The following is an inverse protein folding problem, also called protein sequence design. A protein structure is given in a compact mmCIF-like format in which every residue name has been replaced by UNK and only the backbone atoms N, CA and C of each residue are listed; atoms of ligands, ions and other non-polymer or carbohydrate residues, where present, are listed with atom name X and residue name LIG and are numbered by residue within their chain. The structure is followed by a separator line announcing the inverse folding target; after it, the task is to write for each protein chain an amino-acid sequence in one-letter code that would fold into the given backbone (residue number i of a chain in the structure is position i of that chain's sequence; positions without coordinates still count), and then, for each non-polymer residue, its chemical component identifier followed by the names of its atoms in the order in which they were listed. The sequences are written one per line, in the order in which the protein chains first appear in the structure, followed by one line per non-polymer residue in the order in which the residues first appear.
data_IF_855999332604
#
_entry.id   IF_855999332604
#
_cell.length_a   1.000
_cell.length_b   1.000
_cell.length_c   1.000
_cell.angle_alpha   90.00
_cell.angle_beta   90.00
_cell.angle_gamma   90.00
#
_symmetry.space_group_name_H-M   'P 1'
#
loop_
_entity.id
_entity.type
_entity.pdbx_description
1 polymer ?
#
# COMPACT_ATOMS: atom_id res chain seq x y z
N UNK A 1 -39.17 12.35 21.82
CA UNK A 1 -39.99 11.83 22.96
C UNK A 1 -41.14 11.09 22.59
N UNK A 2 -41.96 11.43 22.14
CA UNK A 2 -43.64 11.13 21.57
C UNK A 2 -43.45 9.46 20.82
N UNK A 3 -42.27 9.20 19.85
CA UNK A 3 -41.95 8.07 18.87
C UNK A 3 -41.71 7.43 19.58
N UNK A 4 -40.89 7.82 21.02
CA UNK A 4 -40.13 6.66 21.39
C UNK A 4 -40.96 5.97 23.18
N UNK A 5 -41.90 6.48 23.77
CA UNK A 5 -43.12 6.08 24.18
C UNK A 5 -43.70 4.93 23.34
N UNK A 6 -44.40 5.51 22.60
CA UNK A 6 -45.06 4.57 21.10
C UNK A 6 -44.26 3.71 20.99
N UNK A 7 -43.07 3.62 20.52
CA UNK A 7 -42.50 2.05 21.05
C UNK A 7 -42.21 1.30 21.85
N UNK A 8 -41.79 1.88 23.40
CA UNK A 8 -42.03 1.41 24.56
C UNK A 8 -43.14 0.42 24.60
N UNK A 9 -44.44 1.43 24.66
CA UNK A 9 -45.62 0.58 25.15
C UNK A 9 -45.88 -0.52 23.90
N UNK A 10 -45.61 -0.38 22.16
CA UNK A 10 -45.83 -1.14 21.65
C UNK A 10 -44.85 -2.61 22.35
N UNK A 11 -43.47 -2.47 22.26
CA UNK A 11 -42.74 -3.74 23.47
C UNK A 11 -43.58 -4.09 24.52
N UNK A 12 -44.02 -3.27 25.27
CA UNK A 12 -45.00 -3.98 26.08
C UNK A 12 -46.13 -4.47 26.26
N UNK A 13 -46.94 -4.19 25.19
CA UNK A 13 -47.84 -4.94 24.43
C UNK A 13 -47.55 -6.32 23.65
N UNK A 14 -47.13 -6.31 22.75
CA UNK A 14 -46.18 -7.59 22.71
C UNK A 14 -45.36 -8.49 23.65
N UNK A 15 -44.88 -7.92 24.56
CA UNK A 15 -44.85 -8.62 25.76
C UNK A 15 -45.98 -9.46 26.41
N UNK A 16 -46.52 -8.45 26.69
CA UNK A 16 -47.78 -8.92 27.48
C UNK A 16 -48.95 -10.55 26.63
N UNK A 17 -48.96 -9.60 25.32
CA UNK A 17 -49.45 -10.49 24.23
C UNK A 17 -48.45 -12.32 24.21
N UNK A 18 -47.44 -11.87 24.24
CA UNK A 18 -45.86 -13.42 24.22
C UNK A 18 -46.65 -14.04 25.79
N UNK A 19 -46.69 -13.29 26.46
CA UNK A 19 -47.34 -13.66 28.30
C UNK A 19 -48.04 -14.51 28.30
N UNK A 20 -49.38 -13.68 27.61
CA UNK A 20 -50.80 -14.64 27.26
C UNK A 20 -51.02 -15.96 26.66
N UNK A 21 -50.62 -15.66 25.61
CA UNK A 21 -50.02 -17.02 24.58
C UNK A 21 -49.56 -18.15 25.47
N UNK A 22 -48.41 -17.74 25.72
CA UNK A 22 -47.87 -18.53 26.58
C UNK A 22 -48.18 -19.41 28.18
N UNK A 23 -49.57 -18.75 28.54
CA UNK A 23 -50.09 -19.05 29.55
C UNK A 23 -51.32 -20.06 29.33
N UNK A 24 -51.84 -19.62 27.80
CA UNK A 24 -52.86 -20.31 27.35
C UNK A 24 -52.31 -21.69 26.76
N UNK A 25 -51.14 -21.87 26.08
CA UNK A 25 -50.58 -22.75 25.90
C UNK A 25 -50.67 -24.09 27.29
N UNK A 26 -49.59 -23.46 28.08
CA UNK A 26 -49.27 -23.99 29.49
C UNK A 26 -50.87 -24.77 30.02
N UNK A 27 -52.05 -24.04 30.15
CA UNK A 27 -53.68 -24.43 30.50
C UNK A 27 -53.92 -25.56 29.64
N UNK A 28 -53.67 -25.06 28.58
CA UNK A 28 -53.90 -26.58 27.75
C UNK A 28 -53.40 -27.78 27.82
N UNK A 29 -52.10 -27.41 27.94
CA UNK A 29 -51.08 -29.05 27.93
C UNK A 29 -51.74 -29.20 29.09
N UNK A 30 -51.91 -28.73 30.52
CA UNK A 30 -52.00 -28.86 31.84
C UNK A 30 -53.42 -29.71 31.79
N UNK A 31 -54.78 -29.16 30.90
CA UNK A 31 -55.89 -29.66 30.76
C UNK A 31 -55.92 -31.13 29.85
N UNK A 32 -55.14 -31.38 29.02
CA UNK A 32 -54.67 -32.48 27.95
C UNK A 32 -54.17 -33.42 29.14
N UNK A 33 -53.06 -33.10 29.83
CA UNK A 33 -52.68 -34.30 30.96
C UNK A 33 -53.20 -34.76 31.61
N UNK A 34 -54.50 -33.63 32.14
CA UNK A 34 -55.43 -34.39 33.17
C UNK A 34 -56.20 -35.41 32.46
N UNK A 35 -56.85 -34.85 31.17
CA UNK A 35 -57.17 -35.78 30.40
C UNK A 35 -57.18 -37.04 30.62
N UNK A 36 -55.40 -37.22 29.99
CA UNK A 36 -54.63 -38.36 30.00
C UNK A 36 -54.77 -38.76 30.66
N UNK A 37 -54.63 -39.11 32.03
CA UNK A 37 -54.59 -38.75 33.30
C UNK A 37 -56.27 -39.84 33.87
N UNK A 38 -57.00 -39.61 33.37
CA UNK A 38 -58.46 -39.71 33.87
C UNK A 38 -59.14 -41.16 33.01
N UNK A 39 -58.44 -40.60 31.62
CA UNK A 39 -58.82 -41.40 30.65
C UNK A 39 -58.13 -43.16 31.11
N UNK A 40 -56.40 -42.68 31.61
CA UNK A 40 -56.36 -44.12 32.60
C UNK A 40 -56.50 -44.57 33.51
N UNK A 41 -57.58 -43.79 34.57
CA UNK A 41 -57.99 -44.42 35.33
C UNK A 41 -59.51 -44.89 35.21
N UNK A 42 -60.01 -44.90 34.21
CA UNK A 42 -61.42 -45.03 33.95
C UNK A 42 -61.48 -46.25 33.49
N UNK A 43 -60.41 -47.02 32.91
CA UNK A 43 -60.58 -48.04 32.29
C UNK A 43 -60.08 -49.62 33.61
N UNK A 44 -61.55 -49.72 33.91
CA UNK A 44 -61.68 -50.37 34.91
C UNK A 44 -61.45 -51.94 34.60
N UNK A 45 -60.42 -52.70 35.50
CA UNK A 45 -59.93 -53.83 34.50
C UNK A 45 -60.61 -54.70 35.21
N UNK A 46 -61.45 -54.72 35.11
CA UNK A 46 -62.09 -56.45 35.38
C UNK A 46 -63.56 -56.32 34.50
N UNK A 47 -63.62 -55.79 33.52
CA UNK A 47 -64.99 -55.78 32.31
C UNK A 47 -64.28 -55.66 30.97
N UNK A 48 -62.83 -55.01 30.81
CA UNK A 48 -62.22 -55.11 29.53
C UNK A 48 -61.64 -56.68 29.69
N UNK A 49 -61.74 -57.71 30.40
CA UNK A 49 -61.26 -59.25 30.02
C UNK A 49 -62.21 -59.67 29.03
N UNK A 50 -62.29 -58.73 27.70
CA UNK A 50 -62.73 -58.78 26.68
C UNK A 50 -62.58 -60.18 25.75
N UNK A 51 -63.34 -60.98 25.48
CA UNK A 51 -63.34 -61.73 24.35
C UNK A 51 -61.87 -62.43 23.63
N UNK A 52 -61.52 -61.60 23.47
CA UNK A 52 -59.94 -61.85 22.91
C UNK A 52 -58.80 -62.63 23.78
N UNK A 53 -59.40 -62.24 25.28
CA UNK A 53 -58.38 -62.50 25.81
C UNK A 53 -59.35 -64.36 26.11
N UNK A 54 -60.39 -64.84 25.83
CA UNK A 54 -61.06 -65.75 25.53
C UNK A 54 -60.53 -66.82 24.65
N UNK A 55 -60.14 -66.12 23.28
CA UNK A 55 -59.15 -67.09 22.35
C UNK A 55 -57.78 -67.11 22.67
N UNK A 56 -56.90 -66.23 22.80
CA UNK A 56 -55.39 -66.43 23.33
C UNK A 56 -55.28 -67.42 24.25
N UNK A 57 -56.51 -67.70 25.60
CA UNK A 57 -56.65 -68.65 26.83
C UNK A 57 -56.25 -69.67 26.02
N UNK A 58 -57.03 -70.48 24.47
CA UNK A 58 -57.78 -71.49 24.62
C UNK A 58 -56.58 -71.83 23.84
N UNK A 59 -56.01 -71.20 22.68
CA UNK A 59 -54.54 -71.25 22.36
C UNK A 59 -53.17 -71.58 23.49
N UNK A 60 -52.90 -70.70 23.77
CA UNK A 60 -52.17 -70.99 25.98
C UNK A 60 -52.75 -72.48 26.53
N UNK A 61 -53.93 -72.54 26.50
CA UNK A 61 -54.31 -73.51 27.49
C UNK A 61 -53.85 -75.17 26.24
N UNK A 62 -54.09 -75.10 25.25
CA UNK A 62 -53.41 -75.99 24.44
C UNK A 62 -51.91 -76.91 24.30
N UNK A 63 -51.29 -75.13 24.36
CA UNK A 63 -49.80 -75.43 24.17
C UNK A 63 -49.01 -75.98 25.61
N UNK A 64 -49.90 -75.32 26.71
CA UNK A 64 -49.48 -75.48 28.32
C UNK A 64 -49.65 -76.40 28.74
N UNK A 65 -48.52 -77.15 29.09
CA UNK A 65 -48.32 -78.72 29.96
C UNK A 65 -47.85 -78.04 31.37
N UNK A 66 -48.90 -78.20 32.41
CA UNK A 66 -48.74 -78.09 33.73
C UNK A 66 -47.20 -78.93 34.29
N UNK A 67 -47.92 -80.51 33.73
CA UNK A 67 -46.52 -81.02 34.24
C UNK A 67 -44.83 -80.41 34.11
N UNK A 68 -44.73 -80.09 33.19
CA UNK A 68 -43.07 -79.18 32.60
C UNK A 68 -42.90 -78.25 33.95
N UNK A 69 -43.98 -77.30 34.42
CA UNK A 69 -43.99 -76.54 35.48
C UNK A 69 -44.23 -76.64 36.90
N UNK A 70 -43.98 -78.08 37.23
CA UNK A 70 -44.40 -78.43 38.35
C UNK A 70 -43.28 -77.65 39.32
N UNK A 71 -42.13 -77.85 38.90
CA UNK A 71 -41.04 -77.25 39.73
C UNK A 71 -41.06 -75.84 39.76
N UNK A 72 -41.22 -74.94 38.76
CA UNK A 72 -41.71 -73.41 39.21
C UNK A 72 -42.77 -73.29 39.78
N UNK A 73 -44.00 -74.13 39.77
CA UNK A 73 -44.88 -74.05 41.22
C UNK A 73 -44.58 -73.80 42.29
N UNK A 74 -43.50 -75.23 42.69
CA UNK A 74 -43.40 -75.32 43.51
C UNK A 74 -42.32 -73.93 44.20
N UNK A 75 -41.83 -73.38 43.55
CA UNK A 75 -40.78 -72.03 43.77
C UNK A 75 -42.09 -70.82 44.11
N UNK A 76 -42.66 -70.56 42.99
CA UNK A 76 -43.69 -69.74 43.45
C UNK A 76 -44.34 -69.93 44.55
N UNK A 77 -45.05 -71.31 45.08
CA UNK A 77 -45.92 -71.17 46.28
C UNK A 77 -44.69 -70.88 47.69
N UNK A 78 -43.44 -70.96 47.30
CA UNK A 78 -42.60 -70.69 48.47
C UNK A 78 -42.31 -69.01 48.56
N UNK A 79 -42.19 -68.51 47.24
CA UNK A 79 -41.67 -67.51 47.31
C UNK A 79 -42.54 -66.42 47.40
N UNK A 80 -43.58 -66.45 46.76
CA UNK A 80 -45.58 -65.89 47.01
C UNK A 80 -46.11 -66.16 47.66
N UNK A 81 -46.10 -65.74 49.30
CA UNK A 81 -46.81 -65.93 49.75
C UNK A 81 -48.43 -65.61 49.51
N UNK A 82 -48.59 -64.59 48.68
CA UNK A 82 -50.12 -64.48 48.38
C UNK A 82 -50.77 -65.54 47.46
N UNK A 83 -49.71 -65.68 46.43
CA UNK A 83 -50.59 -66.67 45.75
C UNK A 83 -50.68 -68.58 46.44
N UNK A 84 -49.49 -68.51 47.36
CA UNK A 84 -49.77 -69.60 48.40
C UNK A 84 -51.22 -69.66 49.28
N UNK A 85 -51.34 -68.65 49.38
CA UNK A 85 -52.85 -67.88 50.42
C UNK A 85 -53.74 -68.55 49.41
N UNK A 86 -53.66 -67.95 48.69
CA UNK A 86 -54.77 -68.23 47.16
C UNK A 86 -55.13 -69.16 46.32
N UNK A 87 -54.34 -70.04 46.73
CA UNK A 87 -53.82 -71.45 45.87
C UNK A 87 -54.63 -72.37 46.65
N UNK A 88 -54.27 -72.12 48.09
CA UNK A 88 -55.19 -73.02 49.18
C UNK A 88 -56.30 -72.41 49.65
N UNK A 89 -56.90 -71.58 49.05
CA UNK A 89 -58.59 -71.01 49.48
C UNK A 89 -59.40 -71.24 48.17
N UNK A 90 -58.84 -71.29 46.99
CA UNK A 90 -59.21 -71.61 45.88
C UNK A 90 -59.61 -73.25 45.53
N UNK A 91 -58.38 -74.10 45.59
CA UNK A 91 -58.12 -75.43 45.34
C UNK A 91 -58.50 -76.31 45.99
N UNK A 92 -58.78 -77.26 46.60
CA UNK A 92 -60.07 -77.79 45.25
C UNK A 92 -61.08 -77.28 44.82
N UNK A 93 -61.74 -75.91 46.17
CA UNK A 93 -62.91 -76.30 46.58
C UNK A 93 -63.72 -75.45 45.42
N UNK A 94 -63.09 -74.56 44.41
CA UNK A 94 -63.41 -73.32 43.13
C UNK A 94 -63.15 -73.79 42.29
N UNK A 95 -61.64 -74.19 41.64
CA UNK A 95 -60.91 -74.76 40.81
C UNK A 95 -60.34 -75.51 40.71
N UNK A 96 -60.22 -76.23 39.52
CA UNK A 96 -59.12 -77.53 39.79
C UNK A 96 -57.66 -77.10 40.07
N UNK A 97 -56.60 -77.99 40.70
CA UNK A 97 -54.97 -77.44 40.32
C UNK A 97 -54.78 -76.95 39.24
N UNK A 98 -55.16 -77.95 38.25
CA UNK A 98 -54.42 -77.59 36.73
C UNK A 98 -55.12 -76.77 36.22
N UNK A 99 -56.55 -75.94 36.31
CA UNK A 99 -57.10 -74.59 35.96
C UNK A 99 -56.89 -73.67 36.45
N UNK A 100 -56.49 -73.46 38.03
CA UNK A 100 -55.97 -72.21 38.98
C UNK A 100 -54.43 -71.85 38.49
N UNK A 101 -53.33 -73.17 37.79
CA UNK A 101 -52.30 -72.65 37.32
C UNK A 101 -52.38 -72.22 36.16
N UNK A 102 -53.56 -72.75 34.97
CA UNK A 102 -53.49 -72.65 33.61
C UNK A 102 -53.80 -71.29 33.44
N UNK A 103 -54.77 -70.46 34.38
CA UNK A 103 -54.93 -69.16 34.60
C UNK A 103 -53.92 -68.03 35.17
N UNK A 104 -53.27 -68.78 36.18
CA UNK A 104 -51.96 -67.96 36.75
C UNK A 104 -50.95 -67.88 35.49
N UNK A 105 -50.75 -69.06 34.93
CA UNK A 105 -49.65 -68.85 33.86
C UNK A 105 -49.97 -68.00 32.68
N UNK A 106 -51.28 -68.34 32.49
CA UNK A 106 -51.89 -66.89 31.52
C UNK A 106 -51.70 -65.96 31.80
N UNK A 107 -51.83 -65.10 32.87
CA UNK A 107 -51.80 -64.00 33.18
C UNK A 107 -50.52 -63.47 33.78
N UNK A 108 -49.80 -63.96 34.15
CA UNK A 108 -48.66 -63.80 33.85
C UNK A 108 -47.46 -63.76 32.50
N UNK A 109 -48.27 -64.88 31.32
CA UNK A 109 -47.38 -64.71 30.19
C UNK A 109 -48.42 -63.11 29.28
N UNK A 110 -49.52 -63.11 30.06
CA UNK A 110 -49.72 -61.71 29.28
C UNK A 110 -49.21 -60.31 29.75
N UNK A 111 -48.63 -60.80 31.08
CA UNK A 111 -48.22 -59.48 31.78
C UNK A 111 -46.85 -59.25 30.87
N UNK A 112 -46.52 -60.27 30.52
CA UNK A 112 -45.09 -60.57 30.28
C UNK A 112 -44.89 -59.77 28.68
N UNK A 113 -45.95 -60.24 28.20
CA UNK A 113 -45.89 -60.11 26.51
C UNK A 113 -46.53 -58.37 26.41
N UNK A 114 -47.21 -57.59 27.34
CA UNK A 114 -47.56 -56.41 27.70
C UNK A 114 -46.27 -55.29 27.51
N UNK A 115 -45.16 -55.75 28.59
CA UNK A 115 -43.98 -55.63 29.35
C UNK A 115 -43.30 -55.67 27.69
N UNK A 116 -43.12 -56.08 27.04
CA UNK A 116 -42.43 -56.62 26.04
C UNK A 116 -42.79 -55.12 24.63
N UNK A 117 -44.07 -55.09 24.74
CA UNK A 117 -44.92 -54.68 23.94
C UNK A 117 -44.69 -52.95 24.35
N UNK A 118 -44.58 -53.11 25.53
CA UNK A 118 -44.21 -51.50 26.29
C UNK A 118 -42.95 -50.78 26.10
N UNK A 119 -41.95 -51.98 26.01
CA UNK A 119 -40.36 -52.16 25.88
C UNK A 119 -39.91 -51.54 24.55
N UNK A 120 -41.11 -52.43 23.46
CA UNK A 120 -41.07 -51.56 21.74
C UNK A 120 -41.27 -50.60 22.08
N UNK A 121 -42.61 -50.02 22.46
CA UNK A 121 -43.04 -48.93 22.08
C UNK A 121 -41.74 -47.59 22.62
N UNK A 122 -41.03 -48.28 23.68
CA UNK A 122 -39.84 -46.88 24.75
C UNK A 122 -39.18 -46.91 23.79
N UNK A 123 -38.71 -47.69 22.64
CA UNK A 123 -37.49 -47.89 22.61
C UNK A 123 -37.72 -47.07 21.24
N UNK A 124 -38.56 -47.78 20.35
CA UNK A 124 -39.38 -46.36 19.19
C UNK A 124 -39.04 -44.97 19.42
N UNK A 125 -39.80 -44.41 20.79
CA UNK A 125 -40.02 -43.16 21.07
C UNK A 125 -38.25 -42.91 21.28
N UNK A 126 -37.95 -43.55 21.88
CA UNK A 126 -36.16 -43.58 21.96
C UNK A 126 -35.37 -43.00 20.78
N UNK A 127 -35.63 -43.68 19.50
CA UNK A 127 -35.12 -43.94 18.44
C UNK A 127 -35.33 -42.77 17.78
N UNK A 128 -36.85 -42.39 18.01
CA UNK A 128 -37.61 -41.17 17.37
C UNK A 128 -36.96 -39.84 17.81
N UNK A 129 -36.54 -39.83 18.93
CA UNK A 129 -35.97 -39.03 19.84
C UNK A 129 -34.42 -38.53 19.38
N UNK A 130 -33.59 -39.84 19.12
CA UNK A 130 -32.56 -39.41 18.47
C UNK A 130 -31.95 -38.90 17.45
N UNK A 131 -33.05 -39.63 16.12
CA UNK A 131 -33.62 -38.92 15.12
C UNK A 131 -33.71 -37.56 14.69
N UNK A 132 -34.77 -37.07 15.65
CA UNK A 132 -35.06 -35.56 15.92
C UNK A 132 -33.71 -35.23 16.20
N UNK A 133 -32.83 -35.79 17.24
CA UNK A 133 -31.49 -35.01 17.87
C UNK A 133 -30.38 -34.81 16.75
N UNK A 134 -30.35 -35.76 15.88
CA UNK A 134 -29.02 -35.52 14.83
C UNK A 134 -29.44 -35.28 13.60
N UNK A 135 -30.65 -34.88 13.53
CA UNK A 135 -31.36 -34.35 12.60
C UNK A 135 -31.62 -32.32 12.81
N UNK A 136 -31.57 -32.05 14.14
CA UNK A 136 -30.84 -30.89 14.43
C UNK A 136 -29.80 -30.47 15.02
N UNK A 137 -28.78 -31.35 14.90
CA UNK A 137 -27.62 -31.28 14.84
C UNK A 137 -26.76 -31.08 13.49
N UNK A 138 -27.59 -32.05 12.35
CA UNK A 138 -27.00 -31.77 10.99
C UNK A 138 -27.17 -30.60 10.61
N UNK A 139 -28.62 -29.91 11.11
CA UNK A 139 -28.97 -28.42 10.87
C UNK A 139 -28.10 -27.31 11.20
N UNK A 140 -27.27 -27.95 12.16
CA UNK A 140 -26.72 -26.68 13.09
C UNK A 140 -25.40 -26.64 12.55
N UNK A 141 -24.44 -28.10 12.04
CA UNK A 141 -23.57 -28.21 11.11
C UNK A 141 -23.21 -27.59 9.61
N UNK A 142 -24.93 -27.87 8.97
CA UNK A 142 -24.88 -27.18 7.92
C UNK A 142 -24.81 -25.74 8.05
N UNK A 143 -25.70 -25.00 9.04
CA UNK A 143 -25.57 -23.60 9.25
C UNK A 143 -24.36 -23.15 9.46
N UNK A 144 -23.28 -23.68 10.35
CA UNK A 144 -22.18 -23.33 11.02
C UNK A 144 -21.44 -23.28 9.73
N UNK A 145 -21.49 -24.27 8.81
CA UNK A 145 -20.54 -24.34 7.43
C UNK A 145 -20.71 -23.14 6.56
N UNK A 146 -21.95 -22.85 6.56
CA UNK A 146 -22.67 -21.72 5.76
C UNK A 146 -22.38 -20.38 6.31
N UNK A 147 -22.31 -20.21 7.40
CA UNK A 147 -21.64 -19.07 8.02
C UNK A 147 -20.48 -19.12 7.98
N UNK A 148 -19.61 -19.97 8.12
CA UNK A 148 -18.01 -20.30 8.17
C UNK A 148 -17.86 -20.06 6.46
N UNK A 149 -18.29 -20.42 5.26
CA UNK A 149 -17.94 -19.98 3.89
C UNK A 149 -18.59 -18.71 3.55
N UNK A 150 -19.39 -17.90 4.33
CA UNK A 150 -19.65 -16.49 4.02
C UNK A 150 -18.38 -15.33 4.88
N UNK A 151 -18.13 -16.06 5.98
CA UNK A 151 -16.91 -15.28 6.68
C UNK A 151 -15.99 -15.07 5.71
N UNK A 152 -15.65 -16.32 4.85
CA UNK A 152 -14.52 -16.56 3.85
C UNK A 152 -14.47 -15.85 2.90
N UNK A 153 -15.64 -16.03 2.54
CA UNK A 153 -16.26 -15.20 1.22
C UNK A 153 -15.83 -13.26 1.64
N UNK A 154 -16.22 -12.87 2.56
CA UNK A 154 -16.18 -11.22 3.35
C UNK A 154 -14.31 -11.25 3.04
N UNK A 155 -13.79 -11.78 3.88
CA UNK A 155 -12.43 -11.85 3.98
C UNK A 155 -11.77 -11.74 2.88
N UNK A 156 -12.22 -13.37 1.91
CA UNK A 156 -11.71 -12.88 0.60
C UNK A 156 -11.92 -11.24 -0.19
N UNK A 157 -13.19 -11.00 -0.24
CA UNK A 157 -13.76 -9.90 -0.89
C UNK A 157 -12.85 -8.27 0.01
N UNK A 158 -12.41 -8.34 1.13
CA UNK A 158 -11.71 -7.11 1.82
C UNK A 158 -10.08 -7.39 1.66
N UNK A 159 -9.64 -9.02 1.70
CA UNK A 159 -8.26 -8.99 0.66
C UNK A 159 -8.17 -8.08 -0.78
N UNK A 160 -9.25 -8.29 -1.69
CA UNK A 160 -9.56 -7.80 -3.11
C UNK A 160 -9.07 -6.54 -2.97
N UNK A 161 -10.47 -5.82 -1.68
CA UNK A 161 -10.80 -4.33 -1.52
C UNK A 161 -9.07 -3.87 -1.24
N UNK A 162 -7.85 -4.60 -0.33
CA UNK A 162 -6.78 -4.00 -0.38
C UNK A 162 -6.24 -3.98 -1.35
N UNK A 163 -5.57 -4.84 -2.09
CA UNK A 163 -5.15 -4.99 -2.96
C UNK A 163 -5.63 -4.02 -4.09
N UNK A 164 -6.88 -4.17 -4.50
CA UNK A 164 -7.24 -2.25 -5.20
C UNK A 164 -7.25 -1.13 -4.53
N UNK A 165 -6.76 -1.04 -3.31
CA UNK A 165 -6.85 -0.18 -2.75
C UNK A 165 -5.00 0.71 -2.32
N UNK A 166 -4.11 -0.40 -2.23
CA UNK A 166 -2.61 -0.44 -2.91
C UNK A 166 -2.40 -0.08 -4.40
N UNK A 167 -3.10 -0.57 -5.25
CA UNK A 167 -2.46 -0.40 -6.83
C UNK A 167 -3.08 1.36 -6.91
N UNK A 168 -4.48 1.61 -6.39
CA UNK A 168 -4.38 2.86 -6.33
C UNK A 168 -3.17 3.88 -6.00
N UNK A 169 -3.00 3.52 -4.56
CA UNK A 169 -2.28 4.04 -4.21
C UNK A 169 -0.68 4.20 -4.73
N UNK A 170 0.11 3.18 -5.51
CA UNK A 170 0.93 3.61 -6.50
C UNK A 170 0.11 3.80 -7.24
N UNK A 171 -0.94 4.00 -8.08
CA UNK A 171 -0.83 5.10 -9.20
C UNK A 171 -0.79 6.16 -9.04
N UNK A 172 -1.48 6.38 -7.83
CA UNK A 172 -1.51 8.51 -7.31
C UNK A 172 -0.22 8.59 -6.88
N UNK A 173 0.78 7.95 -6.20
CA UNK A 173 2.24 7.87 -6.20
C UNK A 173 3.16 8.40 -7.98
N UNK A 174 2.94 7.79 -8.45
CA UNK A 174 3.28 7.74 -9.63
C UNK A 174 3.16 9.21 -10.63
N UNK A 175 1.59 9.56 -10.27
CA UNK A 175 1.23 10.63 -10.86
C UNK A 175 1.95 11.71 -9.73
N UNK A 176 2.03 11.63 -8.73
CA UNK A 176 2.56 12.81 -8.30
C UNK A 176 4.15 12.93 -8.42
N UNK A 177 4.97 11.67 -8.87
CA UNK A 177 6.58 11.82 -9.52
C UNK A 177 6.24 12.42 -11.01
N UNK A 178 5.24 12.10 -11.50
CA UNK A 178 4.93 12.77 -12.88
C UNK A 178 4.92 14.09 -12.89
N UNK A 179 3.74 14.53 -11.95
CA UNK A 179 3.61 16.29 -11.85
C UNK A 179 5.10 16.77 -11.41
N UNK A 180 5.46 15.93 -10.59
CA UNK A 180 6.73 17.30 -10.05
C UNK A 180 7.99 16.75 -10.88
N UNK A 181 7.97 15.81 -11.93
CA UNK A 181 9.18 16.13 -13.14
C UNK A 181 8.69 16.83 -13.59
N UNK A 182 7.12 17.12 -14.49
CA UNK A 182 6.98 18.43 -15.11
C UNK A 182 6.88 19.41 -14.98
N UNK A 183 6.87 19.50 -13.45
CA UNK A 183 6.77 20.92 -12.69
C UNK A 183 8.22 21.24 -12.75
N UNK A 184 9.50 20.67 -12.49
CA UNK A 184 11.03 20.64 -12.31
C UNK A 184 11.53 21.01 -13.75
N UNK A 185 10.78 20.20 -14.93
CA UNK A 185 11.10 20.32 -16.30
C UNK A 185 10.75 21.86 -16.64
N UNK A 186 9.28 22.35 -15.94
CA UNK A 186 9.24 23.89 -16.67
C UNK A 186 9.95 24.68 -15.80
N UNK A 187 10.48 24.34 -14.70
CA UNK A 187 11.09 25.79 -13.82
C UNK A 187 12.88 25.76 -14.27
N UNK A 188 13.17 24.08 -15.20
CA UNK A 188 14.24 24.50 -15.62
C UNK A 188 14.17 25.12 -16.84
N UNK A 189 13.16 25.38 -17.88
CA UNK A 189 13.04 25.98 -18.87
C UNK A 189 12.85 27.24 -18.81
N UNK A 190 12.26 27.62 -17.86
CA UNK A 190 12.03 29.19 -17.25
C UNK A 190 13.47 29.70 -16.70
N UNK A 191 14.47 28.76 -16.16
CA UNK A 191 15.71 29.37 -15.57
C UNK A 191 16.81 29.54 -17.12
N UNK A 192 16.27 28.50 -18.15
CA UNK A 192 17.06 28.83 -19.50
C UNK A 192 16.83 30.00 -20.36
N UNK A 193 15.53 30.16 -20.41
CA UNK A 193 15.47 31.73 -20.90
C UNK A 193 15.86 32.69 -19.82
N UNK A 194 15.90 32.70 -18.59
CA UNK A 194 16.12 34.31 -17.45
C UNK A 194 17.56 34.00 -18.31
N UNK A 195 18.41 33.16 -17.85
CA UNK A 195 19.81 32.84 -18.59
C UNK A 195 20.17 33.49 -20.11
N UNK A 196 19.43 33.20 -20.97
CA UNK A 196 19.01 33.57 -22.13
C UNK A 196 18.94 34.96 -22.40
N UNK A 197 18.18 35.66 -21.44
CA UNK A 197 17.70 36.89 -21.52
C UNK A 197 18.89 37.83 -20.82
N UNK A 198 18.94 37.52 -19.74
CA UNK A 198 20.95 37.51 -19.15
C UNK A 198 21.72 37.70 -19.69
N UNK A 199 22.12 36.91 -20.65
CA UNK A 199 23.17 37.19 -21.74
C UNK A 199 23.06 37.50 -22.98
N UNK A 200 21.78 38.34 -23.27
CA UNK A 200 21.43 39.16 -24.52
C UNK A 200 21.55 40.42 -23.36
N UNK A 201 21.25 40.65 -22.45
CA UNK A 201 21.04 41.68 -22.06
C UNK A 201 22.49 42.41 -21.59
N UNK A 202 23.61 41.63 -21.00
CA UNK A 202 25.07 41.50 -20.95
C UNK A 202 25.59 41.79 -22.37
N UNK A 203 25.03 41.22 -23.44
CA UNK A 203 25.75 41.70 -24.75
C UNK A 203 25.39 42.99 -25.19
N UNK A 204 24.41 43.22 -25.24
CA UNK A 204 23.56 44.55 -25.34
C UNK A 204 24.38 45.31 -24.81
N UNK A 205 24.41 46.03 -23.27
CA UNK A 205 25.68 46.57 -22.44
C UNK A 205 27.17 46.38 -23.00
N UNK A 206 27.98 45.13 -23.17
CA UNK A 206 29.05 45.33 -24.06
C UNK A 206 29.17 46.23 -25.48
N UNK A 207 28.22 45.93 -26.51
CA UNK A 207 27.67 46.75 -27.34
C UNK A 207 27.60 47.88 -27.44
N UNK A 208 26.56 48.78 -26.36
CA UNK A 208 26.72 49.83 -25.70
C UNK A 208 28.20 50.47 -25.10
N UNK A 209 28.57 49.97 -24.59
CA UNK A 209 29.96 49.92 -23.60
C UNK A 209 31.39 50.20 -24.59
N UNK A 210 31.50 49.48 -25.95
CA UNK A 210 32.05 49.31 -26.94
C UNK A 210 31.47 50.88 -27.81
N UNK A 211 30.50 50.82 -28.16
CA UNK A 211 29.92 52.01 -28.91
C UNK A 211 30.56 53.66 -27.79
N UNK A 212 30.29 53.59 -26.78
CA UNK A 212 30.44 54.61 -25.91
C UNK A 212 32.32 54.43 -25.53
N UNK A 213 32.84 53.78 -25.88
CA UNK A 213 34.49 53.93 -25.37
C UNK A 213 34.78 54.21 -26.96
N UNK A 214 34.40 53.45 -28.40
CA UNK A 214 34.73 54.00 -29.17
C UNK A 214 34.22 55.78 -29.64
N UNK A 215 33.19 56.20 -29.54
CA UNK A 215 32.95 57.37 -29.40
C UNK A 215 33.76 57.98 -28.90
N UNK A 216 34.16 58.09 -27.34
CA UNK A 216 35.25 58.67 -26.28
C UNK A 216 36.66 58.82 -27.41
N UNK A 217 37.24 57.62 -27.54
CA UNK A 217 38.72 57.31 -28.61
C UNK A 217 38.39 58.28 -29.74
N UNK A 218 37.31 58.10 -30.72
CA UNK A 218 37.07 59.56 -31.74
C UNK A 218 36.94 60.98 -31.15
N UNK A 219 36.57 61.00 -30.17
CA UNK A 219 36.41 62.25 -29.46
C UNK A 219 38.07 63.05 -29.19
N UNK A 220 38.52 61.83 -28.57
CA UNK A 220 39.78 62.26 -28.14
C UNK A 220 41.29 62.53 -29.56
N UNK A 221 40.64 61.21 -30.26
CA UNK A 221 41.39 61.69 -31.55
C UNK A 221 41.22 62.89 -32.16
N UNK A 222 40.18 63.37 -32.34
CA UNK A 222 39.64 64.73 -32.94
C UNK A 222 40.26 65.78 -32.13
N UNK A 223 40.00 65.41 -30.66
CA UNK A 223 40.75 66.48 -29.94
C UNK A 223 42.63 67.00 -30.19
N UNK A 224 42.87 65.82 -30.36
CA UNK A 224 43.93 65.72 -30.54
C UNK A 224 44.19 66.18 -31.95
N UNK A 225 44.23 65.93 -33.06
CA UNK A 225 44.11 66.75 -34.71
C UNK A 225 43.79 68.28 -34.22
N UNK A 226 42.80 68.45 -33.70
CA UNK A 226 42.11 70.02 -32.88
C UNK A 226 43.15 70.80 -32.56
N UNK A 227 44.11 69.91 -31.42
CA UNK A 227 45.46 70.34 -30.98
C UNK A 227 46.42 70.60 -32.11
N UNK A 228 46.67 69.23 -32.74
CA UNK A 228 47.69 69.81 -33.58
C UNK A 228 47.63 70.73 -34.81
N UNK A 229 46.14 70.95 -34.90
CA UNK A 229 45.85 72.35 -36.03
C UNK A 229 46.00 73.17 -35.53
N UNK A 230 45.86 73.84 -34.30
CA UNK A 230 46.22 75.10 -33.41
C UNK A 230 47.40 74.98 -33.21
N UNK A 231 48.57 73.91 -32.73
CA UNK A 231 49.82 74.21 -32.87
C UNK A 231 50.63 74.44 -33.91
N UNK A 232 50.28 73.78 -35.13
CA UNK A 232 50.82 74.08 -36.50
C UNK A 232 49.99 75.38 -36.78
N UNK A 233 49.15 75.95 -36.14
CA UNK A 233 48.65 77.60 -36.66
C UNK A 233 49.68 78.48 -35.99
N UNK A 234 49.45 77.81 -34.74
CA UNK A 234 50.44 79.47 -33.51
C UNK A 234 51.84 79.02 -34.07
N UNK A 235 52.66 77.85 -34.25
CA UNK A 235 53.27 77.38 -35.06
C UNK A 235 53.92 79.06 -36.51
N UNK A 236 53.04 78.46 -36.82
CA UNK A 236 52.94 79.57 -38.66
C UNK A 236 52.58 80.84 -37.71
N UNK A 237 51.77 81.52 -37.29
CA UNK A 237 51.78 82.88 -36.60
C UNK A 237 53.18 83.01 -36.18
N UNK A 238 53.77 82.32 -35.61
CA UNK A 238 55.00 82.97 -34.92
C UNK A 238 56.12 82.64 -35.76
N UNK A 239 56.00 81.90 -36.48
CA UNK A 239 56.65 81.87 -37.96
C UNK A 239 57.24 83.68 -38.91
N UNK A 240 55.04 83.51 -38.63
CA UNK A 240 55.50 85.20 -40.07
C UNK A 240 55.35 86.15 -38.91
N UNK A 241 55.48 86.09 -37.80
CA UNK A 241 55.36 87.42 -37.13
C UNK A 241 57.38 87.81 -36.80
N UNK A 242 57.96 86.13 -36.41
CA UNK A 242 59.33 86.41 -36.75
C UNK A 242 59.79 87.00 -38.40
N UNK A 243 59.18 86.40 -39.38
CA UNK A 243 59.52 87.05 -40.85
C UNK A 243 59.02 88.24 -40.77
N UNK A 244 58.33 88.86 -40.38
CA UNK A 244 57.50 90.23 -40.37
C UNK A 244 58.75 91.14 -39.72
N UNK A 245 59.07 90.33 -38.03
CA UNK A 245 60.08 91.36 -37.93
C UNK A 245 61.78 91.35 -38.46
N UNK A 246 62.45 90.10 -39.11
CA UNK A 246 62.89 90.20 -39.87
C UNK A 246 63.09 91.07 -41.24
N UNK A 247 61.89 91.37 -41.60
CA UNK A 247 61.88 92.54 -42.96
C UNK A 247 61.87 93.83 -42.04
N UNK A 248 60.86 94.07 -40.88
CA UNK A 248 61.62 94.93 -39.58
C UNK A 248 62.94 95.25 -39.92
N UNK A 249 63.85 94.52 -39.76
CA UNK A 249 65.13 94.61 -39.11
C UNK A 249 66.65 94.72 -40.67
N UNK A 250 65.93 94.29 -41.36
CA UNK A 250 66.99 93.65 -42.91
C UNK A 250 66.40 95.25 -43.55
N UNK A 251 67.41 96.21 -43.87
CA UNK A 251 66.98 97.20 -45.01
C UNK A 251 68.13 96.72 -46.02
N UNK A 252 68.44 96.21 -46.33
CA UNK A 252 69.24 95.92 -47.35
C UNK A 252 69.66 94.23 -48.42
N UNK A 253 68.59 93.56 -47.85
CA UNK A 253 67.84 92.32 -48.97
C UNK A 253 66.61 91.93 -48.37
N UNK A 254 65.64 91.40 -48.84
CA UNK A 254 64.37 90.28 -48.76
C UNK A 254 65.04 89.29 -48.26
N UNK A 255 64.58 88.63 -47.20
CA UNK A 255 64.54 87.41 -46.38
C UNK A 255 64.06 86.45 -47.56
N UNK A 256 64.32 84.93 -47.40
CA UNK A 256 63.69 84.14 -48.08
C UNK A 256 62.15 84.16 -47.06
N UNK A 257 61.34 83.35 -48.00
CA UNK A 257 59.73 83.72 -47.43
C UNK A 257 59.54 82.34 -46.61
N UNK A 258 58.94 82.10 -45.93
CA UNK A 258 58.04 80.90 -45.36
C UNK A 258 57.64 79.94 -46.33
N UNK A 259 57.97 78.87 -46.21
CA UNK A 259 56.93 77.82 -47.54
C UNK A 259 55.39 78.43 -47.47
N UNK A 260 54.78 78.77 -46.91
CA UNK A 260 53.38 79.23 -46.51
C UNK A 260 52.95 80.04 -47.16
N UNK A 261 53.63 81.20 -47.19
CA UNK A 261 53.69 82.63 -47.61
C UNK A 261 54.03 82.56 -49.57
N UNK A 262 53.21 82.66 -50.06
CA UNK A 262 53.83 82.62 -51.32
C UNK A 262 54.69 83.51 -51.80
N UNK A 263 55.84 82.94 -52.57
CA UNK A 263 56.87 84.38 -53.09
C UNK A 263 55.94 85.66 -53.50
N UNK A 264 54.76 85.02 -54.09
CA UNK A 264 54.11 86.80 -54.82
C UNK A 264 53.56 87.84 -53.39
N UNK A 265 52.75 86.67 -52.62
CA UNK A 265 52.93 87.46 -51.28
C UNK A 265 53.45 88.45 -50.30
N UNK A 266 54.60 87.51 -50.56
CA UNK A 266 55.97 87.53 -49.81
C UNK A 266 56.69 89.04 -50.37
N UNK A 267 56.73 89.28 -51.83
CA UNK A 267 57.40 90.29 -52.56
C UNK A 267 56.25 91.42 -52.55
N UNK A 268 54.85 91.24 -52.41
CA UNK A 268 53.61 91.90 -52.38
C UNK A 268 53.87 92.63 -51.01
N UNK A 269 53.76 92.09 -50.04
CA UNK A 269 54.57 92.40 -48.45
C UNK A 269 55.53 93.53 -48.14
N UNK A 270 56.76 92.44 -49.15
CA UNK A 270 57.81 93.38 -49.16
C UNK A 270 58.00 94.56 -49.74
N UNK A 271 56.83 94.79 -50.91
CA UNK A 271 56.87 95.53 -51.83
C UNK A 271 55.88 96.43 -51.21
N UNK A 272 54.44 96.21 -50.74
CA UNK A 272 53.69 96.86 -49.97
C UNK A 272 54.29 97.85 -49.06
N UNK A 273 55.36 97.28 -48.14
CA UNK A 273 56.40 98.18 -47.15
C UNK A 273 57.36 99.15 -48.24
N UNK A 274 58.19 98.86 -48.75
CA UNK A 274 58.47 99.96 -49.75
C UNK A 274 57.45 100.95 -50.96
N UNK A 275 56.03 100.07 -50.79
CA UNK A 275 54.56 101.11 -51.86
C UNK A 275 53.68 101.04 -50.77
N UNK A 276 53.84 101.27 -49.93
CA UNK A 276 52.83 102.41 -48.84
C UNK A 276 53.54 103.65 -49.25
N UNK A 277 54.45 103.97 -50.32
CA UNK A 277 54.86 104.79 -50.78
C UNK A 277 54.44 104.22 -52.53
N UNK A 278 53.39 104.23 -52.93
CA UNK A 278 52.27 104.88 -54.13
C UNK A 278 51.76 103.22 -54.78
N UNK A 279 50.09 103.91 -55.29
CA UNK A 279 49.04 102.75 -55.90
C UNK A 279 49.24 101.80 -57.27
N UNK A 280 48.37 100.53 -57.35
CA UNK A 280 47.98 99.50 -57.81
C UNK A 280 47.93 99.57 -59.35
N UNK A 281 47.82 98.37 -60.21
CA UNK A 281 46.96 97.85 -61.04
C UNK A 281 47.82 96.44 -61.53
N UNK A 282 46.71 95.45 -61.61
CA UNK A 282 47.37 94.17 -61.88
C UNK A 282 46.80 93.93 -63.29
N UNK A 283 46.08 92.87 -64.27
CA UNK A 283 46.22 91.28 -63.84
C UNK A 283 46.53 90.22 -64.61
N UNK A 284 46.60 89.02 -65.03
CA UNK A 284 46.33 87.94 -66.02
C UNK A 284 47.07 86.88 -65.67
N UNK A 285 46.09 85.77 -66.08
CA UNK A 285 46.17 84.30 -65.89
C UNK A 285 47.22 83.48 -67.43
N UNK A 286 47.41 82.65 -67.23
CA UNK A 286 47.49 81.90 -68.22
C UNK A 286 47.55 80.02 -67.73
N UNK A 287 46.98 79.03 -68.65
CA UNK A 287 47.38 77.87 -68.60
C UNK A 287 48.42 76.74 -69.11
N UNK A 288 48.39 75.76 -68.25
CA UNK A 288 48.53 74.22 -69.77
C UNK A 288 48.39 73.47 -69.09
N UNK A 289 47.87 72.52 -70.03
CA UNK A 289 47.24 70.77 -70.27
C UNK A 289 48.17 70.07 -70.44
N UNK A 290 48.25 68.41 -70.62
CA UNK A 290 48.28 67.09 -70.96
C UNK A 290 49.44 66.16 -70.86
N UNK A 291 49.76 65.16 -70.87
CA UNK A 291 48.87 63.96 -71.64
C UNK A 291 48.37 63.06 -70.73
N UNK A 292 46.97 62.52 -71.61
CA UNK A 292 46.47 61.42 -70.62
C UNK A 292 46.76 59.71 -71.13
N UNK A 293 47.67 59.49 -72.00
CA UNK A 293 47.51 58.30 -72.91
C UNK A 293 48.51 57.11 -71.39
N UNK A 294 49.64 57.47 -71.23
CA UNK A 294 50.21 56.45 -69.98
C UNK A 294 49.66 56.34 -68.52
N UNK A 295 48.60 57.38 -68.50
CA UNK A 295 48.07 57.39 -67.36
C UNK A 295 46.70 56.30 -67.11
N UNK A 296 45.89 56.13 -68.16
CA UNK A 296 44.82 54.76 -68.86
C UNK A 296 45.89 53.81 -68.91
N UNK A 297 47.01 53.25 -68.56
CA UNK A 297 47.70 52.04 -68.87
C UNK A 297 48.30 51.66 -67.19
N UNK A 298 48.65 52.90 -66.73
CA UNK A 298 49.45 52.68 -65.11
C UNK A 298 47.70 52.14 -64.78
N UNK A 299 46.81 53.17 -64.69
CA UNK A 299 45.29 53.15 -63.91
C UNK A 299 44.90 51.15 -64.28
N UNK A 300 45.08 51.05 -65.48
CA UNK A 300 44.66 49.71 -65.20
C UNK A 300 45.71 48.73 -64.63
N UNK A 301 46.90 48.82 -65.16
CA UNK A 301 48.13 47.81 -63.96
C UNK A 301 47.73 47.99 -62.33
N UNK A 302 47.32 49.17 -62.00
CA UNK A 302 46.92 49.70 -60.30
C UNK A 302 45.73 48.78 -60.39
N UNK A 303 44.73 48.68 -61.13
CA UNK A 303 43.34 47.97 -60.56
C UNK A 303 43.40 46.74 -60.79
N UNK A 304 44.27 45.98 -61.68
CA UNK A 304 44.75 44.56 -61.61
C UNK A 304 45.23 44.03 -60.20
N UNK A 305 46.34 45.00 -59.74
CA UNK A 305 47.24 44.58 -58.69
C UNK A 305 46.33 45.04 -57.41
N UNK A 306 45.27 45.66 -57.47
CA UNK A 306 44.19 46.33 -56.59
C UNK A 306 43.56 45.01 -56.42
N UNK A 307 42.81 44.77 -57.50
CA UNK A 307 41.77 43.04 -57.28
C UNK A 307 42.88 42.18 -56.85
N UNK A 308 43.92 41.31 -57.36
CA UNK A 308 44.43 40.56 -56.79
C UNK A 308 45.15 40.47 -55.17
N UNK A 309 45.22 41.83 -54.74
CA UNK A 309 45.40 42.37 -53.68
C UNK A 309 44.28 41.63 -53.00
N UNK A 310 43.10 42.17 -53.61
CA UNK A 310 42.06 42.12 -52.90
C UNK A 310 41.45 40.34 -52.50
N UNK A 311 42.04 39.69 -53.50
CA UNK A 311 41.99 38.39 -53.73
C UNK A 311 42.37 37.79 -52.46
N UNK A 312 43.81 38.42 -52.55
CA UNK A 312 44.62 37.63 -51.45
C UNK A 312 44.18 38.10 -50.14
N UNK A 313 43.68 38.96 -49.85
CA UNK A 313 43.23 39.78 -48.23
C UNK A 313 41.91 38.87 -48.09
N UNK A 314 40.65 38.74 -49.00
CA UNK A 314 39.77 37.63 -48.64
C UNK A 314 40.43 35.80 -48.43
N UNK A 315 41.06 35.84 -49.09
CA UNK A 315 41.57 34.07 -49.22
C UNK A 315 42.15 33.90 -48.11
N UNK A 316 43.09 35.16 -47.07
CA UNK A 316 43.39 35.47 -45.79
C UNK A 316 42.56 34.98 -44.93
N UNK A 317 41.15 36.12 -45.08
CA UNK A 317 40.49 36.05 -44.28
C UNK A 317 39.87 34.72 -43.82
N UNK A 318 39.37 34.36 -45.17
CA UNK A 318 38.72 32.96 -45.07
C UNK A 318 39.83 32.06 -44.44
N UNK A 319 40.86 31.95 -44.37
CA UNK A 319 41.98 30.93 -43.68
C UNK A 319 41.57 31.48 -41.81
N UNK A 320 41.51 33.01 -41.49
CA UNK A 320 41.21 33.17 -40.03
C UNK A 320 39.67 32.56 -39.48
N UNK A 321 39.07 32.81 -40.52
CA UNK A 321 37.68 31.84 -40.23
C UNK A 321 37.73 30.43 -40.25
N UNK A 322 38.30 29.92 -41.09
CA UNK A 322 38.42 28.47 -40.92
C UNK A 322 39.12 28.02 -39.26
N UNK A 323 39.88 28.89 -38.78
CA UNK A 323 41.25 28.33 -37.94
C UNK A 323 40.11 28.82 -36.64
N UNK A 324 39.50 29.92 -36.73
CA UNK A 324 38.26 30.16 -36.07
C UNK A 324 37.36 29.50 -35.72
N UNK A 325 36.57 28.72 -36.52
CA UNK A 325 35.53 27.11 -36.70
C UNK A 325 36.32 25.94 -35.97
N UNK A 326 37.67 26.05 -36.49
CA UNK A 326 38.59 24.69 -36.02
C UNK A 326 38.49 24.98 -34.21
N UNK A 327 38.81 25.93 -33.67
CA UNK A 327 39.28 26.06 -32.37
C UNK A 327 37.35 26.61 -31.98
N UNK A 328 36.49 26.85 -32.61
CA UNK A 328 35.28 26.78 -32.16
C UNK A 328 34.49 25.35 -31.94
N UNK A 329 35.12 24.50 -32.46
CA UNK A 329 34.60 23.10 -32.99
C UNK A 329 35.14 22.37 -31.58
N UNK A 330 36.82 22.71 -31.64
CA UNK A 330 37.55 22.24 -29.78
C UNK A 330 37.04 22.45 -28.88
N UNK A 331 36.72 23.66 -28.97
CA UNK A 331 36.04 24.27 -27.59
C UNK A 331 34.55 24.19 -27.47
N UNK A 332 33.34 23.46 -28.00
CA UNK A 332 32.60 22.76 -28.14
C UNK A 332 32.79 21.28 -28.13
N UNK A 333 33.18 20.64 -28.52
CA UNK A 333 34.09 19.28 -28.11
C UNK A 333 34.35 19.28 -26.62
N UNK A 334 35.12 20.10 -26.43
CA UNK A 334 36.04 19.71 -24.71
C UNK A 334 34.54 20.32 -23.61
N UNK A 335 33.94 21.06 -24.28
CA UNK A 335 32.32 21.76 -23.52
C UNK A 335 31.66 20.19 -23.34
N UNK A 336 31.14 19.58 -24.41
CA UNK A 336 30.57 18.48 -24.74
C UNK A 336 31.26 17.21 -23.78
N UNK A 337 32.45 17.06 -23.86
CA UNK A 337 32.91 15.74 -23.18
C UNK A 337 32.98 16.29 -21.31
N UNK A 338 32.95 17.54 -21.22
CA UNK A 338 32.99 18.11 -19.46
C UNK A 338 31.36 18.13 -19.15
N UNK A 339 30.44 17.98 -19.87
CA UNK A 339 29.45 17.69 -19.74
C UNK A 339 28.62 16.33 -19.10
N UNK A 340 29.48 15.45 -20.69
CA UNK A 340 29.13 14.27 -20.53
C UNK A 340 29.58 13.52 -19.20
N UNK A 341 30.87 13.75 -18.52
CA UNK A 341 31.57 13.60 -17.72
C UNK A 341 30.86 14.02 -16.55
N UNK A 342 30.08 15.35 -16.22
CA UNK A 342 29.59 15.79 -15.03
C UNK A 342 28.19 15.10 -15.03
N UNK A 343 27.51 14.54 -15.90
CA UNK A 343 26.06 13.74 -16.08
C UNK A 343 26.75 12.12 -15.25
N UNK A 344 27.60 11.64 -15.93
CA UNK A 344 28.08 10.24 -15.36
C UNK A 344 28.40 10.45 -13.85
N UNK A 345 28.81 11.57 -13.32
CA UNK A 345 29.38 11.62 -11.91
C UNK A 345 27.73 11.99 -11.35
N UNK A 346 27.18 12.91 -11.74
CA UNK A 346 25.21 13.11 -11.36
C UNK A 346 25.25 11.41 -11.56
N UNK A 347 24.93 10.51 -12.28
CA UNK A 347 24.14 9.38 -12.51
C UNK A 347 25.05 8.61 -11.23
N UNK A 348 26.32 8.26 -11.50
CA UNK A 348 27.12 7.50 -9.86
C UNK A 348 26.76 8.47 -8.74
N UNK A 349 26.66 9.21 -7.95
CA UNK A 349 25.90 9.76 -7.09
C UNK A 349 24.56 9.56 -6.98
N UNK A 350 23.15 9.64 -7.76
CA UNK A 350 22.26 9.02 -7.86
C UNK A 350 22.28 7.89 -7.66
N UNK A 351 23.17 7.16 -7.98
CA UNK A 351 22.81 5.84 -7.54
C UNK A 351 23.31 5.31 -6.63
N UNK A 352 24.42 5.83 -6.07
CA UNK A 352 24.93 6.04 -4.76
C UNK A 352 23.42 5.80 -3.71
N UNK A 353 23.02 7.27 -3.54
CA UNK A 353 22.06 7.83 -3.26
C UNK A 353 20.62 6.64 -2.95
N UNK A 354 20.10 6.43 -4.09
CA UNK A 354 19.61 4.95 -3.90
C UNK A 354 20.15 4.13 -3.67
N UNK A 355 21.22 3.59 -3.52
CA UNK A 355 21.76 2.23 -2.43
C UNK A 355 21.65 2.46 -1.38
N UNK A 356 22.04 3.64 -0.40
CA UNK A 356 22.21 3.98 0.86
C UNK A 356 20.51 4.06 1.35
N UNK A 357 19.47 4.79 0.46
CA UNK A 357 18.07 5.18 1.01
C UNK A 357 17.67 3.36 1.33
N UNK A 358 18.11 2.67 0.21
CA UNK A 358 17.62 1.03 0.21
C UNK A 358 18.05 0.52 1.12
N UNK A 359 19.41 0.28 1.14
CA UNK A 359 19.96 -0.43 3.05
C UNK A 359 19.39 0.58 3.97
N UNK A 360 19.06 1.75 4.11
CA UNK A 360 18.46 2.52 5.33
C UNK A 360 17.32 1.58 5.70
N UNK A 361 16.58 2.11 4.28
CA UNK A 361 14.74 1.00 4.75
C UNK A 361 15.06 -0.48 4.70
N UNK A 362 15.46 -1.39 3.86
CA UNK A 362 15.89 -2.85 4.55
C UNK A 362 16.36 -2.85 6.35
N UNK A 363 17.35 -2.15 6.58
CA UNK A 363 17.42 -1.71 7.42
C UNK A 363 16.49 -1.59 8.93
N UNK A 364 15.54 -0.74 8.56
CA UNK A 364 14.86 -0.07 9.31
C UNK A 364 13.06 -1.48 9.37
N UNK A 365 13.12 -2.02 7.99
CA UNK A 365 12.62 -3.33 7.98
C UNK A 365 12.62 -4.11 8.71
N UNK A 366 13.93 -4.73 8.83
CA UNK A 366 14.35 -5.81 10.05
C UNK A 366 13.85 -5.43 11.19
N UNK A 367 14.96 -4.10 11.63
CA UNK A 367 14.26 -3.77 13.00
C UNK A 367 12.90 -3.96 13.39
N UNK A 368 11.59 -3.03 12.38
CA UNK A 368 10.46 -2.86 12.99
C UNK A 368 9.52 -5.08 12.70
N UNK A 369 10.46 -5.91 11.53
CA UNK A 369 9.74 -7.48 11.96
C UNK A 369 10.93 -7.71 13.08
N UNK A 370 12.02 -7.33 14.18
CA UNK A 370 12.32 -8.32 14.70
C UNK A 370 11.29 -7.66 16.12
N UNK A 371 11.09 -6.56 16.39
CA UNK A 371 10.16 -5.55 16.98
C UNK A 371 8.97 -6.42 17.39
N UNK A 372 8.09 -7.02 15.68
CA UNK A 372 7.36 -7.63 15.94
C UNK A 372 6.84 -9.02 16.35
N UNK A 373 8.32 -10.02 16.13
CA UNK A 373 8.76 -10.70 16.86
C UNK A 373 8.82 -10.78 18.52
N UNK A 374 9.48 -10.17 18.54
CA UNK A 374 9.48 -10.11 19.94
C UNK A 374 8.43 -9.61 21.14
N UNK A 375 7.48 -9.12 20.39
CA UNK A 375 6.42 -8.95 20.92
C UNK A 375 5.45 -10.08 20.58
N UNK A 376 5.47 -10.86 19.81
CA UNK A 376 4.72 -12.15 19.85
C UNK A 376 5.08 -13.39 20.50
N UNK A 377 6.86 -13.49 20.81
CA UNK A 377 7.24 -14.40 21.77
C UNK A 377 6.83 -13.86 23.08
N UNK A 378 6.35 -12.31 23.79
CA UNK A 378 6.31 -12.14 24.68
C UNK A 378 5.12 -12.74 25.22
N UNK A 379 3.94 -12.31 23.80
CA UNK A 379 2.34 -13.09 24.29
C UNK A 379 2.30 -14.82 24.33
N UNK A 380 3.20 -15.05 23.72
CA UNK A 380 3.65 -16.89 23.76
C UNK A 380 4.09 -17.45 24.91
N UNK A 381 4.74 -16.56 25.64
CA UNK A 381 5.24 -16.63 27.22
C UNK A 381 4.12 -16.17 28.10
N UNK A 382 3.32 -15.33 27.68
CA UNK A 382 2.70 -15.13 28.54
C UNK A 382 1.30 -16.28 28.78
N UNK A 383 0.96 -16.43 27.32
CA UNK A 383 -0.19 -17.43 27.30
C UNK A 383 0.14 -18.90 27.64
N UNK A 384 1.80 -19.74 27.59
CA UNK A 384 2.17 -20.40 28.01
C UNK A 384 2.40 -20.27 30.26
N UNK A 385 2.40 -19.12 30.06
CA UNK A 385 2.22 -19.08 32.18
C UNK A 385 1.00 -19.12 32.06
N UNK A 386 -0.20 -18.51 31.93
CA UNK A 386 -2.03 -18.77 31.80
C UNK A 386 -2.07 -20.22 32.19
N UNK A 387 -1.45 -20.83 31.05
CA UNK A 387 -1.93 -22.62 30.50
C UNK A 387 -1.35 -23.28 32.21
N UNK A 388 0.19 -22.55 32.90
CA UNK A 388 0.52 -23.22 33.44
C UNK A 388 -0.31 -23.16 35.04
N UNK A 389 -0.30 -21.94 35.06
CA UNK A 389 -1.30 -21.17 36.46
C UNK A 389 -2.51 -22.48 36.03
N UNK A 390 -3.38 -22.29 34.60
CA UNK A 390 -4.86 -22.87 34.90
C UNK A 390 -4.70 -25.02 35.40
N UNK A 391 -3.30 -25.26 34.81
CA UNK A 391 -2.99 -26.74 35.42
C UNK A 391 -2.41 -26.74 36.84
N UNK A 392 -1.69 -25.74 37.39
CA UNK A 392 -2.10 -25.54 39.00
C UNK A 392 -3.37 -25.63 39.40
N UNK A 393 -4.07 -25.18 39.13
CA UNK A 393 -5.64 -25.10 39.74
C UNK A 393 -6.48 -26.31 39.14
N UNK A 394 -6.29 -26.99 38.12
CA UNK A 394 -6.85 -28.29 37.77
C UNK A 394 -6.35 -28.89 38.90
N UNK A 395 -4.86 -29.22 39.39
CA UNK A 395 -4.45 -30.40 39.93
C UNK A 395 -4.86 -30.11 41.04
N UNK A 396 -4.52 -29.03 41.51
CA UNK A 396 -4.68 -28.40 43.34
C UNK A 396 -6.71 -28.85 43.27
N UNK A 397 -7.36 -28.86 42.50
CA UNK A 397 -9.16 -29.07 42.41
C UNK A 397 -9.56 -30.58 42.20
N UNK A 398 -8.52 -31.79 41.50
CA UNK A 398 -8.10 -32.53 41.67
C UNK A 398 -8.02 -33.36 42.87
N UNK A 399 -6.92 -32.42 43.66
CA UNK A 399 -6.63 -32.99 44.95
C UNK A 399 -7.29 -33.20 46.03
N UNK A 400 -8.48 -31.95 46.20
CA UNK A 400 -9.51 -31.77 46.65
C UNK A 400 -10.59 -32.68 46.59
N UNK A 401 -10.77 -32.73 45.38
CA UNK A 401 -12.02 -34.01 45.15
C UNK A 401 -11.42 -35.57 45.38
N UNK A 402 -10.11 -36.14 45.64
CA UNK A 402 -9.73 -36.99 45.93
C UNK A 402 -9.65 -37.19 47.31
N UNK A 403 -9.18 -36.20 48.48
CA UNK A 403 -9.49 -36.04 49.72
C UNK A 403 -10.84 -35.83 50.49
N UNK A 404 -11.71 -35.52 49.46
CA UNK A 404 -13.35 -35.46 50.02
C UNK A 404 -13.58 -37.02 49.61
N UNK A 405 -13.52 -37.63 48.48
CA UNK A 405 -13.42 -39.03 47.68
C UNK A 405 -12.71 -40.20 49.47
N UNK A 406 -11.56 -39.40 49.88
CA UNK A 406 -10.90 -40.48 50.90
C UNK A 406 -11.65 -40.67 52.35
N UNK A 407 -11.86 -39.24 52.36
CA UNK A 407 -12.97 -38.74 53.66
C UNK A 407 -14.60 -39.44 53.53
N UNK A 408 -14.79 -39.30 52.08
CA UNK A 408 -16.18 -40.31 52.31
C UNK A 408 -16.01 -41.71 52.69
N UNK A 409 -14.90 -41.99 52.39
CA UNK A 409 -14.19 -43.74 52.40
C UNK A 409 -14.75 -44.23 54.22
N UNK A 410 -15.80 -44.80 54.42
CA UNK A 410 -16.13 -45.25 55.44
C UNK A 410 -15.55 -46.11 56.05
N UNK A 411 -14.36 -46.41 56.75
CA UNK A 411 -13.84 -48.08 57.13
C UNK A 411 -14.55 -48.93 57.08
N UNK A 412 -14.93 -49.88 56.13
CA UNK A 412 -15.20 -51.08 55.96
C UNK A 412 -14.59 -52.40 56.39
N UNK A 413 -14.81 -52.92 56.83
CA UNK A 413 -14.47 -53.90 58.37
C UNK A 413 -13.65 -55.50 56.97
N UNK A 414 -12.48 -55.66 57.65
CA UNK A 414 -11.54 -56.76 57.50
C UNK A 414 -12.60 -57.81 56.53
N UNK A 415 -12.55 -58.31 55.33
CA UNK A 415 -12.42 -59.62 55.54
C UNK A 415 -11.65 -60.28 54.20
N UNK A 416 -11.16 -61.65 54.42
CA UNK A 416 -9.94 -62.09 53.55
C UNK A 416 -10.63 -62.44 52.32
N UNK A 417 -9.30 -63.06 51.50
CA UNK A 417 -9.09 -63.34 50.12
C UNK A 417 -9.76 -63.11 48.64
N UNK A 418 -8.96 -62.46 47.92
CA UNK A 418 -8.63 -63.45 47.16
C UNK A 418 -7.84 -62.78 45.98
N UNK A 419 -6.62 -63.73 45.06
CA UNK A 419 -5.73 -63.53 44.29
C UNK A 419 -6.45 -63.30 43.56
N UNK A 420 -6.59 -62.58 42.38
CA UNK A 420 -6.52 -62.41 40.95
C UNK A 420 -5.63 -62.03 40.36
N UNK A 421 -4.92 -62.45 39.63
CA UNK A 421 -3.70 -62.14 38.48
C UNK A 421 -4.30 -62.13 37.42
N UNK A 422 -4.49 -60.65 36.85
CA UNK A 422 -4.51 -60.72 35.15
C UNK A 422 -3.90 -59.71 34.97
N UNK A 423 -2.35 -60.43 33.91
CA UNK A 423 -1.99 -59.93 32.85
C UNK A 423 -2.68 -59.22 31.96
N UNK A 424 -2.55 -57.73 31.85
CA UNK A 424 -3.12 -57.44 30.78
C UNK A 424 -2.18 -56.16 29.93
N UNK A 425 -1.17 -56.92 29.10
CA UNK A 425 -0.74 -56.06 28.39
C UNK A 425 -1.18 -54.61 27.59
N UNK A 426 -0.94 -53.18 28.02
CA UNK A 426 -1.03 -52.62 27.07
C UNK A 426 0.12 -51.55 26.66
N UNK A 427 -0.09 -52.20 25.66
CA UNK A 427 1.51 -51.71 24.49
C UNK A 427 1.87 -50.11 24.39
N UNK A 428 2.91 -49.74 24.51
CA UNK A 428 3.75 -48.62 24.43
C UNK A 428 3.33 -48.19 22.71
N UNK A 429 2.06 -47.32 22.56
CA UNK A 429 1.95 -46.35 21.69
C UNK A 429 2.67 -45.37 21.56
N UNK A 430 4.23 -46.20 20.70
CA UNK A 430 5.54 -44.95 20.83
C UNK A 430 4.52 -43.68 19.85
N UNK A 431 5.45 -42.58 19.77
CA UNK A 431 5.10 -41.29 19.06
C UNK A 431 5.52 -41.31 17.92
N UNK A 432 4.68 -41.43 16.57
CA UNK A 432 4.99 -41.49 15.67
C UNK A 432 5.49 -40.20 15.26
N UNK A 433 7.12 -40.12 15.46
CA UNK A 433 7.23 -38.62 14.60
C UNK A 433 6.73 -38.21 13.38
N UNK A 434 6.28 -37.30 13.18
CA UNK A 434 5.52 -36.34 11.88
C UNK A 434 7.00 -35.72 11.78
N UNK A 435 7.45 -36.82 10.70
CA UNK A 435 8.80 -36.89 9.80
C UNK A 435 7.91 -36.02 8.72
N UNK A 436 7.49 -34.48 8.64
CA UNK A 436 7.35 -33.79 6.88
C UNK A 436 7.74 -33.05 7.02
N UNK A 437 9.03 -32.77 6.17
CA UNK A 437 9.27 -31.89 5.68
C UNK A 437 10.95 -31.39 5.69
N UNK A 438 11.61 -31.78 4.94
CA UNK A 438 12.43 -30.97 3.85
C UNK A 438 12.77 -31.98 2.61
N UNK A 439 12.62 -31.17 1.50
CA UNK A 439 12.74 -31.97 0.14
C UNK A 439 12.17 -31.09 -0.53
N UNK A 440 12.75 -29.76 -0.48
CA UNK A 440 12.95 -28.75 -2.20
C UNK A 440 14.37 -27.69 -1.89
N UNK A 441 15.18 -28.62 -1.98
CA UNK A 441 16.42 -27.73 -2.91
C UNK A 441 16.27 -27.37 -4.52
#
# INVERSE_FOLDING_TARGET
MAMWLYQAAKQVQEKVQERATSIVAQVQDEAQHLLKTMNQMQTNPVDEIIFEELEEYKAFQEVFDLDMKTDDVAAILQTDEFVSDLHTAMVPEQLSYKEFWTRYYFRQFLQVRLEEEQAKRDEERRLKFEQERELREKRQREADEVAAEEQRLRDEQLAKEMDVQMWKDQVAALQDVIANLEKTEAANESLLVEEYEAKMAQMTIQIDDARATGYEEGIAESEQIIKSMRESSQQDLKEMEAYLFSLLQSAASMPPPPPYVSSELAQAIWSLHNVAVRPPSGPSEMASQAPDATAAELKALRAEHAALQATLEGAQQNLKEMDLWKARAVKMKKLKDESDAAAKLHEEQVLATIVEATNAGVAKGKEEMAAQVATLEAKLQHQAEEIRQLTQTINTSQDLVQAVRLAEAKPAVKDEAAKVETEDVLALEEPRGDDWGESWE
#
